data_IF_863743569295
#
_entry.id   IF_863743569295
#
_cell.length_a   1.000
_cell.length_b   1.000
_cell.length_c   1.000
_cell.angle_alpha   90.00
_cell.angle_beta   90.00
_cell.angle_gamma   90.00
#
_symmetry.space_group_name_H-M   'P 1'
#
loop_
_entity.id
_entity.type
_entity.pdbx_description
1 polymer ?
#
# COMPACT_ATOMS: atom_id res chain seq x y z
N UNK A 1 18.28 -7.53 -25.57
CA UNK A 1 18.13 -7.80 -23.75
C UNK A 1 16.56 -7.93 -23.37
N UNK A 2 16.60 -8.29 -22.38
CA UNK A 2 14.85 -8.32 -22.20
C UNK A 2 14.91 -7.64 -20.98
N UNK A 3 13.89 -6.20 -20.71
CA UNK A 3 13.71 -5.84 -19.28
C UNK A 3 12.53 -5.65 -19.15
N UNK A 4 12.36 -6.42 -17.71
CA UNK A 4 10.69 -5.81 -16.99
C UNK A 4 10.52 -4.89 -16.56
N UNK A 5 10.35 -4.32 -16.51
CA UNK A 5 9.49 -2.74 -15.99
C UNK A 5 8.06 -2.55 -15.40
N UNK A 6 8.34 -2.35 -13.87
CA UNK A 6 7.24 -2.08 -13.21
C UNK A 6 6.22 -0.85 -13.77
N UNK A 7 5.21 -1.01 -13.79
CA UNK A 7 4.27 0.02 -14.15
C UNK A 7 3.04 0.31 -12.74
N UNK A 8 3.13 1.74 -12.80
CA UNK A 8 1.51 1.51 -12.28
C UNK A 8 0.33 2.09 -12.83
N UNK A 9 -0.62 1.82 -12.83
CA UNK A 9 -2.02 1.69 -13.51
C UNK A 9 -3.13 2.86 -12.67
N UNK A 10 -2.88 4.12 -13.27
CA UNK A 10 -4.19 5.06 -11.81
C UNK A 10 -5.93 4.21 -12.32
N UNK A 11 -6.42 5.25 -11.31
CA UNK A 11 -7.95 5.01 -11.99
C UNK A 11 -8.50 5.52 -12.99
N UNK A 12 -7.61 6.47 -14.04
CA UNK A 12 -8.32 6.83 -14.92
C UNK A 12 -7.74 5.80 -16.07
N UNK A 13 -7.28 4.40 -16.05
CA UNK A 13 -6.18 3.67 -16.81
C UNK A 13 -5.32 4.44 -17.43
N UNK A 14 -4.44 5.03 -17.05
CA UNK A 14 -3.05 5.84 -17.36
C UNK A 14 -2.56 4.48 -17.09
N UNK A 15 -1.21 3.77 -17.95
CA UNK A 15 0.01 3.29 -17.52
C UNK A 15 1.05 4.23 -17.49
N UNK A 16 1.84 4.11 -16.06
CA UNK A 16 2.93 4.92 -15.89
C UNK A 16 4.08 4.12 -15.53
N UNK A 17 4.88 4.36 -15.93
CA UNK A 17 6.11 2.98 -15.48
C UNK A 17 6.57 3.90 -13.81
N UNK A 18 6.88 3.29 -13.07
CA UNK A 18 7.45 3.28 -11.71
C UNK A 18 8.78 3.68 -12.19
N UNK A 19 9.75 4.05 -12.95
CA UNK A 19 11.04 3.83 -13.07
C UNK A 19 11.29 4.09 -14.47
N UNK A 20 12.37 5.38 -14.86
CA UNK A 20 12.52 5.93 -15.86
C UNK A 20 13.66 4.62 -16.85
N UNK A 21 13.30 4.12 -17.88
CA UNK A 21 14.12 3.14 -18.96
C UNK A 21 13.97 4.27 -20.21
N UNK A 22 15.86 4.05 -20.18
CA UNK A 22 16.39 4.54 -21.56
C UNK A 22 16.78 3.36 -22.84
N UNK A 23 15.39 2.98 -23.46
CA UNK A 23 15.14 2.30 -24.82
C UNK A 23 15.67 3.49 -26.09
N UNK A 24 16.73 2.86 -26.96
CA UNK A 24 17.13 3.38 -28.05
C UNK A 24 16.54 2.70 -29.32
N UNK A 25 16.16 3.59 -30.21
CA UNK A 25 15.35 3.11 -31.67
C UNK A 25 13.60 2.08 -31.37
N UNK A 26 13.27 1.82 -32.10
CA UNK A 26 11.88 1.33 -32.46
C UNK A 26 11.96 -0.42 -31.39
N UNK A 27 10.94 -0.53 -30.65
CA UNK A 27 10.93 -1.77 -29.94
C UNK A 27 9.60 -1.79 -29.74
N UNK A 28 9.00 -3.37 -29.38
CA UNK A 28 8.18 -3.39 -28.83
C UNK A 28 7.74 -3.44 -27.11
N UNK A 29 6.82 -3.65 -26.65
CA UNK A 29 7.03 -3.80 -25.37
C UNK A 29 5.64 -4.43 -25.15
N UNK A 30 5.28 -5.38 -24.24
CA UNK A 30 4.60 -6.26 -23.32
C UNK A 30 4.12 -5.64 -21.99
N UNK A 31 2.68 -5.62 -22.35
CA UNK A 31 1.89 -5.12 -21.22
C UNK A 31 1.45 -6.18 -19.96
N UNK A 32 1.64 -6.50 -18.81
CA UNK A 32 0.81 -7.51 -18.14
C UNK A 32 0.21 -6.71 -16.92
N UNK A 33 -1.35 -6.93 -16.64
CA UNK A 33 -1.83 -6.19 -15.73
C UNK A 33 -2.30 -7.48 -14.66
N UNK A 34 -1.48 -6.90 -13.69
CA UNK A 34 -1.42 -7.71 -12.58
C UNK A 34 -3.00 -7.04 -12.03
N UNK A 35 -3.75 -8.61 -11.33
CA UNK A 35 -4.64 -8.22 -10.44
C UNK A 35 -4.19 -7.41 -9.29
N UNK A 36 -4.90 -6.24 -8.55
CA UNK A 36 -4.94 -5.66 -7.58
C UNK A 36 -4.65 -6.72 -5.81
N UNK A 37 -3.14 -6.40 -5.18
CA UNK A 37 -3.27 -7.50 -4.63
C UNK A 37 -4.36 -7.72 -3.35
N UNK A 38 -4.99 -8.76 -2.78
CA UNK A 38 -6.02 -8.69 -2.30
C UNK A 38 -5.32 -7.61 -0.77
N UNK A 39 -6.26 -6.53 -0.61
CA UNK A 39 -6.13 -6.17 0.73
C UNK A 39 -6.07 -7.24 2.12
N UNK A 40 -5.06 -8.09 1.84
CA UNK A 40 -4.65 -8.46 3.24
C UNK A 40 -4.85 -7.87 4.53
N UNK A 41 -6.22 -7.22 4.75
CA UNK A 41 -6.25 -7.08 6.55
C UNK A 41 -5.57 -7.68 6.82
N UNK A 42 -4.25 -8.19 7.49
CA UNK A 42 -3.66 -9.03 7.92
C UNK A 42 -4.20 -9.28 9.59
N UNK A 43 -5.15 -10.56 9.13
CA UNK A 43 -6.33 -10.91 10.27
C UNK A 43 -5.50 -10.90 12.08
N UNK A 44 -4.37 -10.57 11.59
CA UNK A 44 -3.28 -10.11 13.08
C UNK A 44 -3.38 -8.46 13.18
N UNK A 45 -3.59 -7.87 12.41
CA UNK A 45 -3.24 -5.94 12.15
C UNK A 45 -4.96 -5.82 12.96
N UNK A 46 -6.02 -6.41 12.30
CA UNK A 46 -7.90 -6.10 12.25
C UNK A 46 -8.05 -7.06 14.10
N UNK A 47 -7.26 -7.58 14.77
CA UNK A 47 -7.32 -8.56 16.01
C UNK A 47 -6.61 -7.72 17.29
N UNK A 48 -5.51 -7.08 16.56
CA UNK A 48 -4.75 -6.04 16.87
C UNK A 48 -5.53 -4.48 17.68
N UNK A 49 -5.83 -4.15 16.17
CA UNK A 49 -6.80 -2.92 16.11
C UNK A 49 -7.56 -3.47 17.18
N UNK A 50 -8.33 -4.46 17.27
CA UNK A 50 -9.52 -4.58 17.87
C UNK A 50 -9.20 -4.84 19.85
N UNK A 51 -8.08 -5.12 19.90
CA UNK A 51 -7.70 -5.66 20.84
C UNK A 51 -6.94 -4.33 21.54
N UNK A 52 -5.98 -3.23 21.24
CA UNK A 52 -5.70 -2.16 21.66
C UNK A 52 -7.11 -1.33 21.46
N UNK A 53 -8.07 -1.27 20.89
CA UNK A 53 -9.23 -0.44 21.21
C UNK A 53 -9.78 -0.88 22.37
N UNK A 54 -9.63 -1.84 23.07
CA UNK A 54 -10.58 -2.25 24.46
C UNK A 54 -9.69 -1.87 25.86
N UNK A 55 -8.61 -1.73 25.47
CA UNK A 55 -7.40 -0.94 26.72
C UNK A 55 -7.41 0.47 26.70
N UNK A 56 -7.23 1.18 25.07
CA UNK A 56 -6.72 2.42 25.10
C UNK A 56 -8.31 3.68 25.44
N UNK A 57 -9.37 2.56 25.01
CA UNK A 57 -10.71 3.71 25.19
C UNK A 57 -11.24 3.45 26.96
N UNK A 58 -10.37 2.93 27.35
CA UNK A 58 -10.76 3.20 29.14
C UNK A 58 -10.47 4.66 29.27
N UNK A 59 -11.33 5.14 30.27
CA UNK A 59 -11.21 6.55 30.44
C UNK A 59 -10.38 6.71 31.59
N UNK A 60 -9.72 5.97 32.02
CA UNK A 60 -8.52 5.76 33.03
C UNK A 60 -7.38 6.05 32.09
N UNK A 61 -7.36 5.36 30.89
CA UNK A 61 -6.20 6.33 29.81
C UNK A 61 -6.07 7.73 29.90
N UNK A 62 -7.55 7.72 29.35
CA UNK A 62 -7.93 9.95 29.35
C UNK A 62 -7.35 10.33 30.33
N UNK A 63 -7.36 9.71 31.93
CA UNK A 63 -6.87 10.43 32.75
C UNK A 63 -5.33 10.79 33.09
N UNK A 64 -4.93 9.23 32.15
CA UNK A 64 -3.52 9.07 32.76
C UNK A 64 -2.73 10.20 31.96
N UNK A 65 -3.05 10.10 30.52
CA UNK A 65 -3.17 11.23 29.16
C UNK A 65 -2.94 12.99 29.94
N UNK A 66 -3.62 12.90 30.52
CA UNK A 66 -4.13 14.55 30.76
C UNK A 66 -2.93 15.03 31.83
N UNK A 67 -2.39 14.31 32.66
CA UNK A 67 -1.50 14.08 33.37
C UNK A 67 0.32 14.11 33.13
N UNK A 68 0.03 14.40 31.64
CA UNK A 68 1.62 14.47 30.41
C UNK A 68 1.60 15.79 29.70
N UNK A 69 0.64 16.47 30.10
CA UNK A 69 0.91 17.97 29.64
C UNK A 69 1.39 19.09 30.49
#
# INVERSE_FOLDING_TARGET
MKQTVEAIIDEQGHVRLAEPVKIKGLHRALVTILDEAPVEIDEVTQLAETALAEDWLKPEEDEAWTHLQ
#
